data_IF_402880400156
#
_entry.id   IF_402880400156
#
_cell.length_a   1.000
_cell.length_b   1.000
_cell.length_c   1.000
_cell.angle_alpha   90.00
_cell.angle_beta   90.00
_cell.angle_gamma   90.00
#
_symmetry.space_group_name_H-M   'P 1'
#
loop_
_entity.id
_entity.type
_entity.pdbx_description
1 polymer ?
#
# COMPACT_ATOMS: atom_id res chain seq x y z
N UNK A 1 -34.50 38.24 -26.97
CA UNK A 1 -35.43 37.18 -26.42
C UNK A 1 -33.81 36.36 -26.07
N UNK A 2 -33.79 35.88 -24.71
CA UNK A 2 -32.94 35.14 -23.93
C UNK A 2 -32.78 34.03 -24.21
N UNK A 3 -31.93 33.24 -24.62
CA UNK A 3 -31.90 31.83 -25.18
C UNK A 3 -32.58 31.19 -23.96
N UNK A 4 -33.13 29.82 -24.31
CA UNK A 4 -34.11 28.87 -22.96
C UNK A 4 -32.75 28.81 -22.08
N UNK A 5 -32.70 28.71 -20.95
CA UNK A 5 -32.14 27.69 -20.38
C UNK A 5 -32.40 26.34 -20.26
N UNK A 6 -31.37 25.92 -20.78
CA UNK A 6 -32.00 24.19 -20.74
C UNK A 6 -31.90 23.49 -19.34
N UNK A 7 -32.86 22.70 -19.70
CA UNK A 7 -33.79 22.17 -18.11
C UNK A 7 -31.97 21.15 -18.24
N UNK A 8 -31.86 21.17 -17.08
CA UNK A 8 -30.91 20.12 -16.26
C UNK A 8 -31.04 18.45 -16.58
N UNK A 9 -30.98 18.27 -18.26
CA UNK A 9 -31.01 16.96 -18.42
C UNK A 9 -30.08 15.89 -17.75
N UNK A 10 -30.97 15.18 -17.70
CA UNK A 10 -30.58 13.81 -16.68
C UNK A 10 -29.35 13.49 -17.06
N UNK A 11 -28.25 13.09 -16.83
CA UNK A 11 -27.11 12.75 -17.93
C UNK A 11 -26.92 11.07 -17.40
N UNK A 12 -26.58 10.07 -18.69
CA UNK A 12 -26.69 9.35 -18.42
C UNK A 12 -24.97 8.35 -17.65
N UNK A 13 -25.65 8.26 -16.13
CA UNK A 13 -24.06 7.83 -15.89
C UNK A 13 -23.76 6.21 -16.43
N UNK A 14 -22.28 6.42 -16.57
CA UNK A 14 -21.65 5.13 -17.17
C UNK A 14 -20.21 4.75 -17.21
N UNK A 15 -19.88 3.87 -16.12
CA UNK A 15 -18.61 3.35 -15.98
C UNK A 15 -17.48 2.66 -17.22
N UNK A 16 -16.75 2.77 -17.14
CA UNK A 16 -15.93 2.07 -18.61
C UNK A 16 -14.37 1.96 -18.05
N UNK A 17 -13.72 0.85 -18.47
CA UNK A 17 -12.49 0.59 -18.33
C UNK A 17 -11.47 1.20 -19.44
N UNK A 18 -10.50 1.35 -19.26
CA UNK A 18 -9.43 1.65 -20.39
C UNK A 18 -8.40 1.07 -20.17
N UNK A 19 -7.91 -0.17 -21.02
CA UNK A 19 -7.14 -0.88 -20.56
C UNK A 19 -5.89 -0.60 -22.17
N UNK A 20 -4.81 0.17 -21.11
CA UNK A 20 -3.46 -0.07 -21.93
C UNK A 20 -2.91 -1.64 -21.94
N UNK A 21 -2.48 -1.67 -22.83
CA UNK A 21 -1.29 -3.06 -23.34
C UNK A 21 -0.19 -2.45 -23.59
N UNK A 22 1.10 -2.70 -23.26
CA UNK A 22 2.27 -2.73 -22.69
C UNK A 22 3.44 -3.12 -23.35
N UNK A 23 3.87 -3.23 -24.12
CA UNK A 23 5.65 -3.97 -23.89
C UNK A 23 6.60 -3.34 -24.05
N UNK A 24 7.73 -3.98 -23.82
CA UNK A 24 9.54 -3.20 -24.25
C UNK A 24 9.76 -3.83 -25.07
N UNK A 25 10.30 -2.86 -25.91
CA UNK A 25 11.25 -3.24 -27.27
C UNK A 25 12.24 -2.45 -27.36
N UNK A 26 13.66 -3.41 -27.12
CA UNK A 26 14.77 -3.59 -26.91
C UNK A 26 15.13 -1.88 -24.94
N UNK A 27 13.90 -2.37 -24.11
CA UNK A 27 14.06 -1.74 -23.18
C UNK A 27 13.16 -0.67 -22.93
N UNK A 28 12.52 -0.27 -24.77
CA UNK A 28 11.66 0.92 -24.95
C UNK A 28 10.42 0.44 -24.33
N UNK A 29 9.48 1.41 -23.72
CA UNK A 29 8.08 1.40 -23.28
C UNK A 29 7.38 1.80 -24.81
N UNK A 30 6.22 0.68 -25.27
CA UNK A 30 5.50 1.05 -26.17
C UNK A 30 3.96 0.70 -25.71
N UNK A 31 2.87 1.42 -26.24
CA UNK A 31 1.78 0.91 -25.72
C UNK A 31 0.89 1.00 -26.95
N UNK A 32 0.20 -0.14 -27.14
CA UNK A 32 -0.72 -0.36 -28.22
C UNK A 32 -2.16 0.78 -28.25
N UNK A 33 -2.24 1.46 -29.22
CA UNK A 33 -3.52 1.81 -29.44
C UNK A 33 -4.24 1.31 -30.79
N UNK A 34 -5.77 1.32 -30.69
CA UNK A 34 -6.18 0.53 -31.55
C UNK A 34 -7.46 1.76 -32.02
N UNK A 35 -7.90 1.52 -33.47
CA UNK A 35 -8.46 2.08 -34.50
C UNK A 35 -9.73 1.93 -34.36
N UNK A 36 -10.50 2.57 -33.33
CA UNK A 36 -12.30 1.93 -33.44
C UNK A 36 -12.95 1.90 -35.00
N UNK A 37 -13.51 0.96 -35.37
CA UNK A 37 -14.60 0.71 -36.65
C UNK A 37 -15.61 1.73 -36.54
N UNK A 38 -16.33 1.60 -37.68
CA UNK A 38 -17.35 2.25 -37.76
C UNK A 38 -18.39 1.87 -37.32
N UNK A 39 -18.37 0.56 -36.74
CA UNK A 39 -20.00 -0.41 -35.90
C UNK A 39 -20.03 -0.22 -34.67
N UNK A 40 -18.98 0.56 -33.88
CA UNK A 40 -18.96 0.53 -32.43
C UNK A 40 -19.99 1.45 -32.14
N UNK A 41 -20.85 1.50 -30.53
CA UNK A 41 -21.75 2.40 -30.59
C UNK A 41 -21.79 3.93 -30.49
N UNK A 42 -20.60 4.41 -30.05
CA UNK A 42 -20.22 5.79 -30.23
C UNK A 42 -18.82 6.42 -30.49
N UNK A 43 -18.23 7.22 -30.88
CA UNK A 43 -17.04 7.40 -31.73
C UNK A 43 -16.69 7.18 -33.02
N UNK A 44 -17.78 6.41 -33.87
CA UNK A 44 -17.92 6.08 -35.09
C UNK A 44 -17.20 6.72 -35.81
N UNK A 45 -17.37 8.04 -36.69
CA UNK A 45 -17.18 8.61 -37.80
C UNK A 45 -15.41 9.30 -37.73
N UNK A 46 -14.63 8.88 -37.11
CA UNK A 46 -13.70 9.70 -36.95
C UNK A 46 -11.63 8.63 -37.08
N UNK A 47 -12.42 7.07 -36.94
CA UNK A 47 -11.18 5.84 -36.50
C UNK A 47 -10.36 6.33 -35.36
N UNK A 48 -11.24 7.03 -34.37
CA UNK A 48 -10.29 7.09 -33.10
C UNK A 48 -9.58 6.48 -32.53
N UNK A 49 -8.40 6.64 -31.87
CA UNK A 49 -7.48 5.79 -31.26
C UNK A 49 -8.35 5.53 -30.25
N UNK A 50 -8.14 4.58 -29.19
CA UNK A 50 -8.53 4.13 -28.45
C UNK A 50 -7.70 2.93 -27.53
N UNK A 51 -7.88 3.07 -26.27
CA UNK A 51 -7.23 1.57 -25.47
C UNK A 51 -8.43 0.72 -25.54
N UNK A 52 -8.27 -0.55 -25.30
CA UNK A 52 -9.30 -1.64 -25.04
C UNK A 52 -10.25 -0.97 -24.24
N UNK A 53 -11.92 -1.37 -24.43
CA UNK A 53 -12.38 -0.28 -23.95
C UNK A 53 -13.73 -1.05 -23.87
N UNK A 54 -14.37 -1.10 -22.49
CA UNK A 54 -15.90 -1.32 -22.36
C UNK A 54 -16.80 -0.82 -21.08
N UNK A 55 -17.78 -1.38 -20.87
CA UNK A 55 -18.66 -1.09 -19.71
C UNK A 55 -18.28 -1.83 -18.60
N UNK A 56 -18.21 -1.19 -17.12
CA UNK A 56 -18.58 -2.01 -16.31
C UNK A 56 -19.85 -2.22 -16.02
N UNK A 57 -20.37 -3.60 -16.14
CA UNK A 57 -21.79 -4.27 -16.02
C UNK A 57 -21.48 -4.83 -14.51
N UNK A 58 -23.05 -4.92 -13.65
CA UNK A 58 -23.45 -5.14 -12.78
C UNK A 58 -23.07 -7.15 -12.25
N UNK A 59 -22.96 -7.48 -13.46
CA UNK A 59 -22.26 -9.05 -13.56
C UNK A 59 -20.65 -9.02 -13.43
N UNK A 60 -20.41 -7.65 -13.34
CA UNK A 60 -18.39 -7.84 -13.26
C UNK A 60 -18.72 -7.49 -11.98
N UNK A 61 -17.44 -8.60 -11.10
CA UNK A 61 -17.68 -8.56 -9.65
C UNK A 61 -16.73 -7.12 -8.89
N UNK A 62 -15.67 -6.75 -10.36
CA UNK A 62 -15.00 -5.34 -9.79
C UNK A 62 -15.03 -5.02 -10.92
N UNK A 63 -14.41 -3.37 -11.30
CA UNK A 63 -13.76 -3.18 -12.66
C UNK A 63 -12.25 -3.82 -13.17
N UNK A 64 -11.88 -4.21 -12.31
CA UNK A 64 -10.70 -5.18 -12.88
C UNK A 64 -11.02 -6.42 -13.55
N UNK A 65 -12.61 -6.69 -13.25
CA UNK A 65 -13.04 -8.30 -13.89
C UNK A 65 -13.65 -7.79 -15.15
N UNK A 66 -14.36 -6.36 -15.35
CA UNK A 66 -14.20 -6.07 -16.29
C UNK A 66 -13.27 -6.10 -17.48
N UNK A 67 -12.52 -4.97 -16.92
CA UNK A 67 -11.32 -5.07 -17.66
C UNK A 67 -10.51 -6.45 -18.36
N UNK A 68 -10.55 -7.37 -17.63
CA UNK A 68 -10.22 -9.04 -17.89
C UNK A 68 -10.71 -9.69 -18.55
N UNK A 69 -12.40 -8.86 -18.53
CA UNK A 69 -13.30 -9.26 -20.10
C UNK A 69 -13.23 -8.61 -21.39
N UNK A 70 -13.03 -7.14 -20.84
CA UNK A 70 -12.88 -6.70 -22.54
C UNK A 70 -11.46 -6.85 -23.06
N UNK A 71 -10.56 -7.01 -22.39
CA UNK A 71 -9.46 -7.68 -23.07
C UNK A 71 -9.33 -9.05 -23.47
N UNK A 72 -10.03 -9.86 -23.18
CA UNK A 72 -10.41 -11.16 -23.58
C UNK A 72 -11.17 -11.07 -25.16
N UNK A 73 -12.01 -10.55 -24.65
CA UNK A 73 -13.01 -10.21 -25.86
C UNK A 73 -12.96 -9.83 -27.24
N UNK A 74 -11.88 -8.66 -26.57
CA UNK A 74 -11.08 -7.17 -27.73
C UNK A 74 -9.97 -7.63 -28.61
N UNK A 75 -9.34 -8.34 -27.52
CA UNK A 75 -7.73 -9.01 -28.23
C UNK A 75 -7.43 -10.62 -28.05
N UNK A 76 -8.36 -11.30 -27.15
CA UNK A 76 -8.11 -12.86 -26.93
C UNK A 76 -6.62 -13.06 -25.69
N UNK A 77 -5.80 -11.97 -25.34
CA UNK A 77 -5.21 -11.81 -24.39
C UNK A 77 -6.23 -12.13 -23.06
N UNK A 78 -4.99 -13.28 -22.00
CA UNK A 78 -6.02 -13.11 -20.53
C UNK A 78 -4.47 -13.15 -19.68
N UNK A 79 -4.63 -13.69 -18.91
CA UNK A 79 -3.26 -13.34 -17.59
C UNK A 79 -2.99 -14.43 -17.91
N UNK A 80 -2.91 -15.26 -18.58
CA UNK A 80 -1.79 -16.02 -19.57
C UNK A 80 -0.65 -15.52 -20.18
N UNK A 81 -1.31 -14.56 -21.22
CA UNK A 81 -0.26 -13.72 -21.95
C UNK A 81 0.02 -11.94 -21.20
N UNK A 82 -0.72 -11.44 -20.20
CA UNK A 82 -0.59 -10.07 -19.53
C UNK A 82 -0.43 -10.46 -18.41
N UNK A 83 0.40 -9.58 -17.98
CA UNK A 83 0.21 -9.30 -16.42
C UNK A 83 -0.12 -7.93 -15.75
N UNK A 84 -0.87 -7.16 -14.99
CA UNK A 84 -1.70 -6.37 -14.29
C UNK A 84 -0.40 -5.40 -14.15
N UNK A 85 0.37 -4.23 -14.26
CA UNK A 85 1.16 -3.46 -14.35
C UNK A 85 1.10 -2.25 -12.97
N UNK A 86 -0.11 -1.36 -13.75
CA UNK A 86 -1.37 -1.21 -12.75
C UNK A 86 -2.33 -0.14 -12.95
N UNK A 87 -3.13 -0.29 -11.68
CA UNK A 87 -3.91 0.88 -11.79
C UNK A 87 -3.82 2.10 -11.68
N UNK A 88 -4.69 2.98 -12.36
CA UNK A 88 -4.82 4.18 -12.35
C UNK A 88 -5.72 4.92 -11.47
N UNK A 89 -5.74 5.81 -11.24
CA UNK A 89 -7.03 6.98 -10.39
C UNK A 89 -8.09 7.09 -11.18
N UNK A 90 -9.48 6.28 -10.54
CA UNK A 90 -10.84 6.68 -11.54
C UNK A 90 -10.88 8.35 -11.24
N UNK A 91 -11.44 8.50 -12.78
CA UNK A 91 -12.04 10.18 -12.52
C UNK A 91 -13.30 9.66 -13.56
N UNK A 92 -14.27 10.83 -13.43
CA UNK A 92 -15.59 11.26 -13.96
C UNK A 92 -15.27 12.36 -14.48
N UNK A 93 -16.33 12.20 -15.99
CA UNK A 93 -15.82 13.89 -16.55
C UNK A 93 -17.29 13.69 -17.36
N UNK A 94 -18.48 14.55 -17.65
CA UNK A 94 -19.25 14.60 -18.61
C UNK A 94 -18.84 14.86 -19.79
N UNK A 95 -19.94 14.09 -20.80
CA UNK A 95 -19.62 14.61 -22.29
C UNK A 95 -20.83 15.07 -23.45
N UNK A 96 -21.17 16.27 -23.47
CA UNK A 96 -22.46 16.61 -24.00
C UNK A 96 -22.61 16.51 -25.44
N UNK A 97 -21.61 15.55 -26.37
CA UNK A 97 -21.70 15.32 -27.47
C UNK A 97 -22.56 13.85 -27.50
N UNK A 98 -22.38 13.06 -26.35
CA UNK A 98 -23.32 12.08 -26.41
C UNK A 98 -24.42 12.06 -25.19
N UNK A 99 -24.59 13.23 -24.36
CA UNK A 99 -25.71 13.21 -23.68
C UNK A 99 -24.73 12.37 -22.19
N UNK A 100 -23.85 11.62 -22.02
CA UNK A 100 -23.51 11.11 -20.68
C UNK A 100 -22.42 12.05 -20.01
N UNK A 101 -22.72 10.93 -18.71
CA UNK A 101 -21.34 11.29 -17.61
C UNK A 101 -20.52 9.82 -17.38
N UNK A 102 -18.90 9.89 -17.86
CA UNK A 102 -18.65 9.17 -18.11
C UNK A 102 -17.37 8.76 -16.27
N UNK A 103 -17.25 7.35 -15.80
CA UNK A 103 -16.53 6.95 -14.66
C UNK A 103 -15.73 6.50 -15.47
N UNK A 104 -13.82 6.48 -16.21
CA UNK A 104 -12.96 5.45 -15.89
C UNK A 104 -12.02 4.88 -15.34
N UNK A 105 -11.50 3.95 -15.23
CA UNK A 105 -11.30 3.01 -14.55
C UNK A 105 -9.69 2.88 -15.24
N UNK A 106 -8.97 3.72 -15.17
CA UNK A 106 -7.67 3.13 -16.12
C UNK A 106 -7.08 2.12 -15.88
N UNK A 107 -5.94 1.05 -16.50
CA UNK A 107 -5.74 -0.22 -16.02
C UNK A 107 -4.38 -0.39 -17.33
N UNK A 108 -3.13 -0.25 -16.60
CA UNK A 108 -1.97 -0.63 -18.00
C UNK A 108 -1.31 -2.33 -17.74
N UNK A 109 -1.71 -3.33 -18.66
CA UNK A 109 -1.24 -4.47 -18.67
C UNK A 109 0.27 -4.39 -19.53
N UNK A 110 0.94 -5.49 -18.91
CA UNK A 110 2.28 -5.56 -19.69
C UNK A 110 2.40 -7.10 -20.00
N UNK A 111 2.46 -7.14 -21.25
CA UNK A 111 2.66 -8.54 -22.47
C UNK A 111 4.16 -9.50 -21.32
N UNK A 112 3.74 -10.59 -21.01
CA UNK A 112 4.82 -11.07 -19.99
C UNK A 112 5.85 -11.46 -21.27
N UNK A 113 5.66 -11.85 -22.31
CA UNK A 113 6.95 -12.35 -23.06
C UNK A 113 6.28 -11.45 -24.80
N UNK A 114 7.56 -11.28 -25.65
CA UNK A 114 7.46 -10.87 -26.96
C UNK A 114 7.12 -11.51 -27.24
N UNK A 115 6.80 -13.04 -27.71
CA UNK A 115 5.74 -13.80 -28.55
C UNK A 115 4.29 -13.99 -28.40
N UNK A 116 3.50 -12.99 -26.99
CA UNK A 116 2.42 -12.86 -26.56
C UNK A 116 1.76 -11.65 -27.58
N UNK A 117 2.34 -11.02 -28.57
CA UNK A 117 2.07 -10.05 -29.40
C UNK A 117 1.15 -10.61 -30.17
N UNK A 118 1.87 -12.19 -30.40
CA UNK A 118 1.22 -12.34 -31.70
C UNK A 118 0.06 -13.24 -31.62
N UNK A 119 -0.66 -13.36 -30.43
CA UNK A 119 -1.86 -13.56 -29.48
C UNK A 119 -2.90 -12.64 -29.95
N UNK A 120 -2.68 -11.27 -30.16
CA UNK A 120 -3.16 -10.18 -30.08
C UNK A 120 -4.06 -10.12 -31.58
N UNK A 121 -5.59 -11.22 -31.24
CA UNK A 121 -6.38 -10.40 -32.73
C UNK A 121 -7.80 -10.29 -32.21
N UNK A 122 -7.42 -8.94 -32.92
CA UNK A 122 -8.66 -7.91 -32.57
C UNK A 122 -10.58 -8.43 -33.37
N UNK A 123 -11.18 -7.99 -32.48
CA UNK A 123 -12.64 -8.30 -33.05
C UNK A 123 -12.98 -7.11 -34.00
N UNK A 124 -14.66 -7.22 -33.95
CA UNK A 124 -15.10 -6.14 -34.38
C UNK A 124 -14.95 -5.05 -34.45
N UNK A 125 -14.73 -4.52 -33.15
CA UNK A 125 -14.71 -3.19 -32.36
C UNK A 125 -13.29 -2.55 -33.42
N UNK A 126 -12.69 -3.14 -33.60
CA UNK A 126 -11.29 -2.55 -34.23
C UNK A 126 -11.06 -3.04 -35.90
N UNK A 127 -10.62 -1.74 -36.49
CA UNK A 127 -10.51 -1.91 -37.92
C UNK A 127 -8.64 -1.95 -37.98
N UNK A 128 -7.70 -1.91 -37.18
CA UNK A 128 -6.24 -2.54 -36.86
C UNK A 128 -5.87 -0.99 -35.53
N UNK A 129 -4.68 -1.59 -35.18
CA UNK A 129 -3.91 -1.04 -34.13
C UNK A 129 -2.23 -1.22 -34.73
N UNK A 130 -1.54 -0.18 -33.75
CA UNK A 130 -0.34 0.13 -33.66
C UNK A 130 0.48 0.51 -32.40
N UNK A 131 1.67 0.06 -32.59
CA UNK A 131 2.75 0.47 -30.87
C UNK A 131 2.85 1.90 -30.96
N UNK A 132 2.64 2.65 -30.21
CA UNK A 132 3.41 3.87 -30.30
C UNK A 132 4.04 4.45 -28.71
N UNK A 133 4.64 5.62 -28.79
CA UNK A 133 5.10 5.91 -27.87
C UNK A 133 4.52 6.45 -26.54
N UNK A 134 4.04 5.97 -25.24
CA UNK A 134 3.11 6.61 -24.48
C UNK A 134 3.65 8.09 -23.91
N UNK A 135 4.89 8.72 -23.96
CA UNK A 135 5.03 9.80 -23.73
C UNK A 135 5.02 10.65 -24.89
N UNK A 136 4.99 10.48 -26.59
CA UNK A 136 4.52 11.06 -27.51
C UNK A 136 3.19 11.39 -27.65
N UNK A 137 2.51 10.22 -26.82
CA UNK A 137 1.04 10.26 -27.32
C UNK A 137 0.57 11.33 -26.34
N UNK A 138 0.81 11.11 -24.94
CA UNK A 138 0.66 12.13 -23.64
C UNK A 138 0.76 13.88 -23.94
N UNK A 139 2.10 14.12 -24.47
CA UNK A 139 2.45 15.69 -25.61
C UNK A 139 1.77 15.72 -26.49
N UNK A 140 1.11 15.05 -27.24
CA UNK A 140 0.70 15.31 -28.60
C UNK A 140 0.79 15.01 -29.91
N UNK A 141 2.25 14.99 -29.26
CA UNK A 141 3.13 14.06 -30.77
C UNK A 141 2.56 12.86 -30.89
N UNK A 142 3.43 13.08 -32.29
CA UNK A 142 3.42 11.05 -33.02
C UNK A 142 1.93 10.57 -33.71
N UNK A 143 1.00 11.06 -33.16
CA UNK A 143 -0.47 10.43 -33.91
C UNK A 143 -0.58 11.04 -34.96
N UNK A 144 0.06 12.02 -35.49
CA UNK A 144 -0.03 11.75 -37.43
C UNK A 144 -2.13 12.58 -37.58
N UNK A 145 -2.44 13.39 -36.70
CA UNK A 145 -4.02 14.17 -37.42
C UNK A 145 -5.07 12.80 -37.08
N UNK A 146 -4.63 11.86 -36.67
CA UNK A 146 -5.97 10.83 -35.96
C UNK A 146 -6.43 11.34 -34.57
N UNK A 147 -7.57 11.25 -34.64
CA UNK A 147 -8.77 11.63 -33.89
C UNK A 147 -8.63 10.23 -32.96
N UNK A 148 -8.64 11.01 -30.87
CA UNK A 148 -8.55 10.39 -29.90
C UNK A 148 -10.06 10.21 -29.15
N UNK A 149 -9.87 8.86 -28.64
CA UNK A 149 -11.53 9.09 -27.54
C UNK A 149 -10.74 10.40 -26.69
N UNK A 150 -12.37 10.89 -25.98
CA UNK A 150 -12.32 11.73 -25.14
C UNK A 150 -11.27 11.40 -24.00
N UNK A 151 -10.40 12.53 -23.81
CA UNK A 151 -9.42 12.25 -22.75
C UNK A 151 -8.62 10.98 -22.32
N UNK A 152 -7.77 10.49 -23.62
CA UNK A 152 -7.27 9.40 -24.18
C UNK A 152 -6.15 9.28 -22.84
N UNK A 153 -5.50 10.92 -23.30
CA UNK A 153 -4.34 11.06 -22.87
C UNK A 153 -4.09 11.25 -21.13
N UNK A 154 -5.51 11.81 -20.19
CA UNK A 154 -5.70 11.99 -19.27
C UNK A 154 -5.94 10.44 -18.43
N UNK A 155 -6.48 9.29 -19.23
CA UNK A 155 -6.22 7.84 -19.03
C UNK A 155 -5.09 7.41 -18.78
N UNK A 156 -4.27 7.56 -20.27
CA UNK A 156 -2.62 7.46 -20.16
C UNK A 156 -2.24 7.53 -18.50
N UNK A 157 -1.97 9.07 -18.61
CA UNK A 157 -1.67 9.78 -17.72
C UNK A 157 -1.73 8.99 -15.88
N UNK A 158 -2.32 8.68 -16.39
CA UNK A 158 -3.43 7.67 -15.08
C UNK A 158 -2.12 6.71 -14.75
N UNK A 159 -2.12 5.90 -15.15
CA UNK A 159 -1.36 4.69 -15.38
C UNK A 159 0.31 4.89 -15.80
N UNK A 160 0.44 5.79 -16.78
CA UNK A 160 2.03 6.01 -17.25
C UNK A 160 2.48 7.20 -16.54
N UNK A 161 2.76 7.31 -14.90
CA UNK A 161 3.00 8.63 -14.42
C UNK A 161 4.98 8.81 -14.81
N UNK A 162 5.45 8.25 -15.83
CA UNK A 162 6.94 8.58 -15.97
C UNK A 162 6.79 9.98 -16.85
N UNK A 163 5.75 10.02 -17.81
CA UNK A 163 5.67 11.38 -18.69
C UNK A 163 5.61 12.58 -17.51
N UNK A 164 4.99 12.78 -16.17
CA UNK A 164 5.01 13.62 -15.59
C UNK A 164 5.90 13.61 -14.83
N UNK A 165 6.89 12.37 -13.89
CA UNK A 165 7.45 12.64 -13.38
C UNK A 165 8.83 12.96 -13.85
N UNK A 166 9.12 12.69 -14.82
CA UNK A 166 10.30 12.71 -15.21
C UNK A 166 11.11 11.29 -15.59
N UNK A 167 12.06 10.93 -16.27
CA UNK A 167 12.59 9.67 -16.12
C UNK A 167 13.51 9.46 -14.69
N UNK A 168 14.14 10.36 -14.11
CA UNK A 168 14.98 10.07 -12.81
C UNK A 168 13.85 9.81 -12.05
N UNK A 169 12.84 10.23 -10.96
CA UNK A 169 11.91 10.10 -10.42
C UNK A 169 10.75 9.03 -10.67
N UNK A 170 10.41 9.15 -12.03
CA UNK A 170 9.74 7.83 -12.80
C UNK A 170 10.26 6.74 -12.66
N UNK A 171 11.66 6.46 -12.58
CA UNK A 171 12.15 5.02 -12.72
C UNK A 171 12.39 4.65 -11.31
N UNK A 172 12.86 5.62 -9.97
CA UNK A 172 12.74 5.55 -8.33
C UNK A 172 11.28 5.06 -8.28
N UNK A 173 9.90 5.52 -8.45
CA UNK A 173 8.97 5.08 -8.44
C UNK A 173 8.23 3.34 -9.24
N UNK A 174 8.84 3.42 -10.07
CA UNK A 174 8.61 2.16 -10.81
C UNK A 174 9.68 0.72 -10.00
N UNK A 175 10.73 1.09 -9.68
CA UNK A 175 11.66 0.25 -8.94
C UNK A 175 11.31 0.09 -7.62
N UNK A 176 10.57 1.33 -6.81
CA UNK A 176 10.02 1.13 -5.42
C UNK A 176 8.81 0.37 -5.76
N UNK A 177 7.85 0.18 -6.45
CA UNK A 177 6.14 -0.29 -6.87
C UNK A 177 6.48 -1.94 -6.35
N UNK A 178 7.89 -2.02 -7.36
CA UNK A 178 8.22 -3.37 -8.38
C UNK A 178 8.78 -3.90 -6.89
N UNK A 179 9.55 -3.21 -6.03
CA UNK A 179 10.30 -3.97 -4.81
C UNK A 179 9.04 -4.21 -3.81
N UNK A 180 8.21 -3.48 -3.92
CA UNK A 180 6.83 -3.51 -2.58
C UNK A 180 6.32 -4.48 -3.21
N UNK A 181 6.30 -5.13 -4.46
CA UNK A 181 4.80 -5.65 -4.73
C UNK A 181 5.85 -7.61 -4.81
N UNK A 182 6.60 -7.62 -4.91
CA UNK A 182 7.70 -8.90 -4.84
C UNK A 182 7.99 -9.15 -3.08
N UNK A 183 8.25 -7.85 -2.08
CA UNK A 183 8.39 -8.32 -0.80
C UNK A 183 7.53 -9.10 -0.14
N UNK A 184 7.36 -10.34 0.15
CA UNK A 184 6.41 -10.99 1.04
C UNK A 184 7.22 -11.09 2.78
N UNK A 185 8.50 -11.02 2.61
CA UNK A 185 8.90 -11.20 3.79
C UNK A 185 8.84 -9.95 5.27
N UNK A 186 8.81 -8.73 4.38
CA UNK A 186 8.68 -8.00 5.26
C UNK A 186 7.29 -7.56 5.71
N UNK A 187 7.28 -6.98 7.28
CA UNK A 187 5.86 -6.97 8.05
C UNK A 187 5.36 -5.67 7.60
N UNK A 188 4.09 -5.04 7.84
CA UNK A 188 3.51 -3.52 7.73
C UNK A 188 4.16 -2.34 7.50
N UNK A 189 4.78 -2.26 8.46
CA UNK A 189 5.66 -1.26 9.02
C UNK A 189 6.95 -1.08 8.37
N UNK A 190 7.75 -2.26 7.80
CA UNK A 190 8.54 -2.33 7.12
C UNK A 190 8.32 -1.75 5.31
N UNK A 191 7.13 -2.11 5.01
CA UNK A 191 6.72 -2.01 3.56
C UNK A 191 6.47 -0.41 3.85
N UNK A 192 6.01 -0.21 5.02
CA UNK A 192 5.23 1.27 5.14
C UNK A 192 6.54 2.35 4.97
N UNK A 193 7.27 2.34 5.39
CA UNK A 193 8.91 2.48 5.72
C UNK A 193 10.02 2.53 4.04
N UNK A 194 9.54 1.69 3.58
CA UNK A 194 10.03 1.13 2.06
C UNK A 194 9.42 2.45 1.23
N UNK A 195 8.07 2.80 1.68
CA UNK A 195 7.45 3.33 0.98
C UNK A 195 7.43 4.69 0.89
N UNK A 196 7.63 4.97 2.18
CA UNK A 196 8.03 6.45 2.49
C UNK A 196 9.63 6.72 2.13
N UNK A 197 10.82 5.44 2.03
CA UNK A 197 11.71 6.33 1.33
C UNK A 197 11.23 6.16 -0.45
N UNK A 198 11.23 5.44 -0.91
CA UNK A 198 10.56 5.81 -2.32
C UNK A 198 9.89 6.95 -2.36
N UNK A 199 8.83 7.34 -1.67
CA UNK A 199 8.48 8.81 -2.21
C UNK A 199 9.60 9.99 -2.21
N UNK A 200 10.84 9.76 -0.94
CA UNK A 200 11.38 10.88 -0.71
C UNK A 200 12.38 10.47 -1.90
N UNK A 201 12.69 9.29 -2.56
CA UNK A 201 13.62 8.99 -4.17
C UNK A 201 12.76 9.83 -4.52
N UNK A 202 11.89 9.50 -5.29
CA UNK A 202 10.42 10.51 -5.93
C UNK A 202 11.30 11.96 -6.04
N UNK A 203 10.33 12.30 -4.84
CA UNK A 203 10.59 14.05 -4.37
C UNK A 203 11.96 14.56 -4.86
N UNK A 204 12.92 13.73 -4.59
CA UNK A 204 14.35 14.12 -4.69
C UNK A 204 14.57 14.42 -6.54
N UNK A 205 14.26 13.52 -6.60
CA UNK A 205 14.53 12.73 -8.61
C UNK A 205 13.32 13.87 -9.51
N UNK A 206 12.70 14.62 -8.47
CA UNK A 206 11.96 15.26 -9.20
C UNK A 206 12.33 16.14 -9.91
N UNK A 207 11.98 16.95 -11.08
CA UNK A 207 12.25 18.12 -11.52
C UNK A 207 11.73 19.46 -11.45
N UNK A 208 12.24 20.51 -10.59
CA UNK A 208 11.68 21.63 -10.15
C UNK A 208 11.65 22.86 -10.76
N UNK A 209 12.59 22.86 -11.62
CA UNK A 209 12.68 23.75 -13.02
C UNK A 209 11.17 23.99 -13.71
N UNK A 210 10.63 25.38 -13.96
CA UNK A 210 9.85 25.83 -14.62
C UNK A 210 8.30 24.98 -14.46
N UNK A 211 8.26 24.72 -13.24
CA UNK A 211 7.21 23.56 -13.00
C UNK A 211 6.96 24.30 -11.48
N UNK A 212 5.15 24.51 -12.21
CA UNK A 212 4.47 25.29 -11.13
C UNK A 212 4.15 24.79 -9.44
N UNK A 213 4.25 24.94 -8.36
CA UNK A 213 4.14 24.73 -7.39
C UNK A 213 3.18 24.28 -6.72
N UNK A 214 1.71 24.06 -7.46
CA UNK A 214 0.60 23.21 -7.69
C UNK A 214 0.80 22.13 -8.15
N UNK A 215 1.07 22.31 -9.76
CA UNK A 215 1.35 21.16 -10.36
C UNK A 215 2.49 19.89 -10.01
N UNK A 216 3.29 20.42 -9.26
CA UNK A 216 4.19 19.46 -8.57
C UNK A 216 3.63 18.76 -7.45
N UNK A 217 3.03 19.70 -6.25
CA UNK A 217 2.78 18.36 -5.21
C UNK A 217 1.16 18.10 -5.66
N UNK A 218 0.40 18.11 -6.54
CA UNK A 218 -0.09 17.15 -7.31
C UNK A 218 0.52 16.02 -7.89
N UNK A 219 1.73 16.24 -8.37
CA UNK A 219 2.63 15.25 -8.75
C UNK A 219 2.61 14.09 -7.95
N UNK A 220 3.30 15.19 -6.48
CA UNK A 220 3.90 14.52 -5.29
C UNK A 220 2.57 13.54 -4.30
N UNK A 221 1.59 14.38 -4.54
CA UNK A 221 0.35 13.51 -4.18
C UNK A 221 -0.13 12.08 -5.13
N UNK A 222 -0.20 12.13 -6.34
CA UNK A 222 -0.42 11.01 -7.21
C UNK A 222 0.71 10.32 -7.02
N UNK A 223 2.24 10.13 -6.88
CA UNK A 223 3.17 9.31 -6.83
C UNK A 223 3.03 8.70 -5.17
N UNK A 224 2.73 9.26 -4.12
CA UNK A 224 2.23 8.60 -2.97
C UNK A 224 0.99 7.95 -3.45
N UNK A 225 -0.18 7.78 -4.38
CA UNK A 225 -1.09 7.48 -4.79
C UNK A 225 -0.90 6.01 -5.38
N UNK A 226 -0.49 5.81 -6.37
CA UNK A 226 0.59 5.04 -6.79
C UNK A 226 1.29 3.85 -5.88
N UNK A 227 1.90 4.13 -5.00
CA UNK A 227 3.06 3.39 -3.38
C UNK A 227 1.74 2.59 -3.06
N UNK A 228 0.61 3.06 -2.30
CA UNK A 228 -0.20 2.47 -1.71
C UNK A 228 -0.81 1.30 -2.39
N UNK A 229 -1.19 1.73 -3.76
CA UNK A 229 -2.37 1.18 -4.75
C UNK A 229 -1.91 0.27 -5.62
N UNK A 230 -0.86 0.79 -6.43
CA UNK A 230 0.00 -0.21 -6.87
C UNK A 230 1.42 -1.19 -6.02
N UNK A 231 1.56 -0.36 -5.27
CA UNK A 231 3.28 -1.43 -4.37
C UNK A 231 2.66 -2.71 -4.12
N UNK A 232 1.45 -2.75 -2.93
CA UNK A 232 1.15 -4.31 -2.64
C UNK A 232 -0.34 -4.37 -1.91
N UNK A 233 -1.25 -3.96 -2.24
CA UNK A 233 -2.69 -3.42 -2.39
C UNK A 233 -2.99 -4.58 -1.04
N UNK A 234 -2.64 -5.63 -1.13
CA UNK A 234 -2.64 -6.08 0.53
C UNK A 234 -2.34 -5.99 1.58
N UNK A 235 -1.39 -5.08 1.66
CA UNK A 235 -0.73 -4.17 2.17
C UNK A 235 -1.13 -2.47 2.43
N UNK A 236 -1.65 -2.30 1.91
CA UNK A 236 -2.19 -1.12 1.05
C UNK A 236 -2.55 0.22 2.39
N UNK A 237 -3.21 -0.37 3.59
CA UNK A 237 -3.81 0.01 4.51
C UNK A 237 -2.61 1.16 5.46
N UNK A 238 -1.45 0.32 6.10
CA UNK A 238 -0.34 0.69 6.31
C UNK A 238 0.25 1.60 5.88
N UNK A 239 0.53 0.89 4.49
CA UNK A 239 0.91 2.46 3.28
C UNK A 239 0.82 3.60 3.60
N UNK A 240 -0.53 3.86 2.51
CA UNK A 240 -1.60 4.81 3.12
C UNK A 240 -1.26 5.66 4.26
N UNK A 241 -2.07 5.08 5.45
CA UNK A 241 -1.52 5.34 6.47
C UNK A 241 -0.66 6.50 6.51
N UNK A 242 0.79 5.84 6.64
CA UNK A 242 2.41 6.59 6.66
C UNK A 242 2.33 7.35 5.57
N UNK A 243 2.01 7.08 4.38
CA UNK A 243 1.87 8.71 3.39
C UNK A 243 0.86 9.54 3.74
N UNK A 244 -0.46 9.41 3.93
CA UNK A 244 -1.21 10.34 4.59
C UNK A 244 -0.80 11.30 5.68
N UNK A 245 -0.27 10.50 6.72
CA UNK A 245 0.54 11.09 8.06
C UNK A 245 1.79 12.33 7.01
N UNK A 246 2.70 11.75 6.53
CA UNK A 246 3.78 12.75 5.86
C UNK A 246 3.29 13.49 4.91
N UNK A 247 2.25 13.11 4.07
CA UNK A 247 1.79 14.51 3.29
C UNK A 247 0.65 15.55 3.81
N UNK A 248 0.09 15.20 4.99
CA UNK A 248 -0.10 16.24 5.43
C UNK A 248 1.06 17.24 6.86
N UNK A 249 1.65 16.50 7.15
CA UNK A 249 3.06 17.18 7.51
C UNK A 249 3.48 18.12 6.63
N UNK A 250 3.86 17.61 5.36
CA UNK A 250 4.50 18.27 4.25
C UNK A 250 3.62 19.57 3.78
N UNK A 251 2.02 19.26 3.68
CA UNK A 251 0.92 20.96 3.59
C UNK A 251 1.01 21.50 4.10
N UNK A 252 1.40 21.31 5.57
CA UNK A 252 1.35 22.37 6.77
C UNK A 252 2.58 23.02 6.70
N UNK A 253 3.82 22.39 6.08
CA UNK A 253 4.92 23.14 6.10
C UNK A 253 5.02 23.80 4.50
N UNK A 254 4.22 23.76 3.96
CA UNK A 254 4.42 24.49 2.24
C UNK A 254 3.78 25.82 2.74
N UNK A 255 4.50 26.80 2.36
CA UNK A 255 3.88 28.04 2.01
C UNK A 255 3.70 28.54 0.82
N UNK A 256 2.46 29.51 0.85
CA UNK A 256 2.46 29.92 -0.87
C UNK A 256 3.59 31.04 -1.53
N UNK A 257 3.70 30.92 -2.48
CA UNK A 257 4.65 32.12 -3.12
C UNK A 257 6.05 31.40 -3.03
N UNK A 258 6.24 30.13 -2.08
CA UNK A 258 7.83 29.80 -2.85
C UNK A 258 7.99 28.88 -4.24
N UNK A 259 8.73 29.08 -4.47
CA UNK A 259 9.78 27.98 -5.67
C UNK A 259 9.12 26.88 -5.39
N UNK A 260 9.52 25.91 -6.83
CA UNK A 260 9.07 24.71 -6.14
C UNK A 260 10.54 23.84 -5.52
N UNK A 261 11.43 24.68 -5.89
CA UNK A 261 12.96 23.75 -5.08
C UNK A 261 13.04 24.14 -4.23
N UNK A 262 12.56 25.14 -3.32
CA UNK A 262 12.53 25.29 -2.03
C UNK A 262 11.18 24.27 -1.05
N UNK A 263 9.97 24.04 -1.91
CA UNK A 263 8.82 23.12 -1.62
C UNK A 263 9.68 22.09 -1.39
N UNK A 264 10.70 21.63 -2.31
CA UNK A 264 11.10 20.23 -2.49
C UNK A 264 11.97 19.99 -1.11
N UNK A 265 13.02 20.96 -0.91
CA UNK A 265 13.62 21.07 -0.02
C UNK A 265 12.71 20.92 1.51
N UNK A 266 11.76 21.85 1.76
CA UNK A 266 10.88 21.79 3.28
C UNK A 266 9.94 20.25 2.62
N UNK A 267 9.48 19.85 1.73
CA UNK A 267 9.06 18.21 2.04
C UNK A 267 10.10 17.30 2.18
N UNK A 268 11.21 17.25 1.69
CA UNK A 268 12.56 16.13 2.08
C UNK A 268 12.51 16.00 3.04
N UNK A 269 12.78 17.23 3.66
CA UNK A 269 13.01 17.49 5.59
C UNK A 269 11.80 17.39 6.60
N UNK A 270 10.75 17.90 6.16
CA UNK A 270 9.49 16.90 6.84
C UNK A 270 9.29 15.05 6.94
N UNK A 271 9.77 14.52 4.88
CA UNK A 271 9.97 13.41 5.26
C UNK A 271 10.76 12.94 6.12
N UNK A 272 11.88 12.90 6.26
CA UNK A 272 13.20 12.58 6.98
C UNK A 272 12.62 12.50 8.01
N UNK A 273 12.48 14.20 8.73
CA UNK A 273 11.72 14.17 10.46
C UNK A 273 10.77 12.83 10.86
N UNK A 274 9.70 12.50 9.84
CA UNK A 274 8.69 11.55 9.97
C UNK A 274 9.45 9.85 9.78
N UNK A 275 10.46 10.07 8.98
CA UNK A 275 10.93 8.42 8.91
C UNK A 275 12.31 8.45 10.37
N UNK A 276 12.64 9.37 10.63
CA UNK A 276 13.42 9.42 12.01
C UNK A 276 12.32 9.39 13.33
N UNK A 277 11.60 9.92 13.49
CA UNK A 277 10.05 10.18 14.75
C UNK A 277 9.80 8.52 14.63
N UNK A 278 9.65 7.90 13.66
CA UNK A 278 8.98 6.27 13.81
C UNK A 278 10.08 5.41 14.16
N UNK A 279 11.05 5.96 14.08
CA UNK A 279 12.16 4.96 14.07
C UNK A 279 12.64 5.21 15.88
N UNK A 280 12.58 6.10 15.87
CA UNK A 280 12.69 6.69 17.72
C UNK A 280 11.78 6.20 18.46
N UNK A 281 10.18 6.32 17.92
CA UNK A 281 9.47 5.48 18.21
C UNK A 281 9.45 4.35 19.04
N UNK A 282 10.06 3.41 17.74
CA UNK A 282 10.15 2.08 17.99
C UNK A 282 11.40 1.66 19.49
N UNK A 283 12.52 2.61 19.39
CA UNK A 283 12.99 2.76 20.36
C UNK A 283 13.19 3.26 22.10
N UNK A 284 12.09 4.04 21.84
CA UNK A 284 11.68 4.57 23.06
C UNK A 284 10.63 3.45 23.49
N UNK A 285 9.65 2.98 22.65
CA UNK A 285 8.76 2.20 23.05
C UNK A 285 9.55 0.60 23.76
N UNK A 286 10.78 0.13 22.89
CA UNK A 286 11.69 -1.01 23.24
C UNK A 286 12.41 -1.01 24.55
N UNK A 287 13.22 0.27 24.41
CA UNK A 287 13.37 0.90 26.09
C UNK A 287 12.50 1.04 27.27
N UNK A 288 11.40 1.42 26.88
CA UNK A 288 10.06 1.35 28.07
C UNK A 288 9.90 0.48 28.57
N UNK A 289 9.81 -1.27 27.61
CA UNK A 289 9.15 -2.56 28.01
C UNK A 289 10.50 -3.32 28.80
N UNK A 290 11.86 -2.70 27.98
CA UNK A 290 12.95 -3.27 29.13
C UNK A 290 13.03 -2.49 30.21
N UNK A 291 12.74 -1.60 30.37
CA UNK A 291 12.92 -0.55 31.91
C UNK A 291 11.74 -1.06 32.80
N UNK A 292 10.35 -1.60 31.99
CA UNK A 292 9.71 -1.90 32.61
C UNK A 292 9.46 -3.46 32.92
N UNK A 293 10.10 -4.06 32.54
CA UNK A 293 10.42 -6.23 32.64
C UNK A 293 11.24 -5.32 33.80
N UNK A 294 12.57 -4.82 33.95
CA UNK A 294 13.54 -4.29 34.77
C UNK A 294 13.08 -4.24 36.25
N UNK A 295 11.97 -3.52 36.51
CA UNK A 295 11.58 -2.57 37.44
C UNK A 295 10.49 -3.59 37.95
N UNK A 296 9.96 -4.35 37.12
CA UNK A 296 8.33 -4.96 37.67
C UNK A 296 8.89 -6.55 38.21
N UNK A 297 10.02 -6.89 37.66
CA UNK A 297 10.95 -8.20 37.96
C UNK A 297 11.68 -7.87 39.09
N UNK A 298 12.31 -6.60 39.39
CA UNK A 298 13.91 -6.55 39.94
C UNK A 298 14.06 -7.72 41.30
N UNK A 299 12.63 -7.91 41.74
CA UNK A 299 12.98 -8.93 43.18
C UNK A 299 13.33 -10.60 42.71
N UNK A 300 13.68 -10.55 41.77
CA UNK A 300 13.81 -11.93 40.65
C UNK A 300 15.53 -11.57 40.02
N UNK A 301 16.12 -10.67 40.47
CA UNK A 301 17.52 -10.25 40.30
C UNK A 301 18.30 -11.27 40.70
N UNK A 302 19.44 -12.15 40.39
CA UNK A 302 20.48 -12.76 40.26
C UNK A 302 19.63 -14.60 40.89
N UNK A 303 18.10 -14.53 40.52
CA UNK A 303 17.35 -15.65 40.53
C UNK A 303 17.78 -17.12 39.29
N UNK A 304 18.23 -17.89 39.27
CA UNK A 304 18.24 -18.62 38.42
C UNK A 304 16.95 -18.94 37.37
N UNK A 305 15.98 -18.59 37.81
CA UNK A 305 14.08 -18.78 37.05
C UNK A 305 13.95 -17.53 36.08
N UNK A 306 14.09 -17.99 34.92
CA UNK A 306 12.99 -17.19 34.00
C UNK A 306 12.32 -16.58 34.19
N UNK A 307 12.40 -15.21 33.25
CA UNK A 307 11.01 -14.21 33.27
C UNK A 307 10.11 -14.78 32.02
N UNK A 308 9.13 -15.83 32.35
CA UNK A 308 8.38 -16.77 31.10
C UNK A 308 7.38 -15.51 30.88
N UNK A 309 7.20 -15.45 29.67
CA UNK A 309 6.60 -13.93 28.62
C UNK A 309 5.48 -14.84 27.26
N UNK A 310 4.46 -14.81 27.16
CA UNK A 310 3.69 -14.90 26.16
C UNK A 310 3.47 -14.14 25.40
N UNK A 311 3.69 -14.35 23.96
CA UNK A 311 3.40 -13.43 23.09
C UNK A 311 2.39 -14.18 21.71
N UNK A 312 1.80 -13.33 20.88
CA UNK A 312 1.57 -13.90 19.69
C UNK A 312 1.61 -13.07 18.28
N UNK A 313 1.36 -13.13 17.03
CA UNK A 313 1.33 -12.63 15.78
C UNK A 313 3.20 -12.40 15.53
N UNK A 314 3.27 -11.41 14.74
CA UNK A 314 3.97 -10.97 14.18
C UNK A 314 4.25 -9.82 14.32
N UNK A 315 4.34 -8.88 15.30
CA UNK A 315 4.91 -7.47 15.51
C UNK A 315 6.40 -7.03 16.22
N UNK A 316 6.79 -6.00 14.64
CA UNK A 316 7.86 -5.83 14.79
C UNK A 316 8.59 -5.04 16.14
N UNK A 317 7.49 -4.67 16.53
CA UNK A 317 7.71 -3.34 17.70
C UNK A 317 8.19 -4.50 19.18
N UNK A 318 7.61 -5.36 19.28
CA UNK A 318 7.42 -6.18 20.09
C UNK A 318 8.72 -7.00 20.04
N UNK A 319 8.90 -7.82 18.83
CA UNK A 319 10.06 -8.60 18.03
C UNK A 319 11.84 -7.57 18.68
N UNK A 320 11.25 -6.10 18.49
CA UNK A 320 12.80 -5.61 19.17
C UNK A 320 12.57 -5.12 20.74
N UNK A 321 11.33 -5.54 21.05
CA UNK A 321 11.29 -4.88 22.55
C UNK A 321 11.50 -6.26 23.21
N UNK A 322 11.19 -6.96 23.13
CA UNK A 322 12.03 -8.55 23.36
C UNK A 322 13.34 -9.17 23.20
N UNK A 323 13.93 -8.62 22.12
CA UNK A 323 15.28 -8.43 21.70
C UNK A 323 15.63 -7.72 22.78
N UNK A 324 15.45 -6.43 22.80
CA UNK A 324 16.14 -5.54 24.00
C UNK A 324 16.68 -6.08 25.09
N UNK A 325 14.95 -6.70 25.92
CA UNK A 325 14.94 -7.23 27.12
C UNK A 325 16.42 -8.21 27.10
N UNK A 326 15.93 -9.23 26.41
CA UNK A 326 17.00 -10.56 26.18
C UNK A 326 18.39 -9.91 25.79
N UNK A 327 18.67 -9.06 25.22
CA UNK A 327 20.26 -8.36 25.29
C UNK A 327 20.59 -7.33 26.17
N UNK A 328 19.45 -6.62 26.73
CA UNK A 328 20.36 -5.82 28.16
C UNK A 328 19.68 -5.87 29.62
N UNK A 329 18.88 -6.56 29.73
CA UNK A 329 18.26 -6.85 31.15
C UNK A 329 19.60 -8.07 31.34
N UNK A 330 19.15 -8.24 32.87
CA UNK A 330 19.97 -9.21 33.88
C UNK A 330 19.33 -10.98 33.89
N UNK A 331 17.81 -11.44 33.09
CA UNK A 331 17.11 -11.87 32.98
C UNK A 331 17.28 -13.03 31.85
N UNK A 332 17.22 -14.37 32.39
CA UNK A 332 16.75 -15.54 31.16
C UNK A 332 15.40 -15.29 30.66
N UNK A 333 14.95 -15.26 29.50
CA UNK A 333 13.80 -15.24 28.82
C UNK A 333 13.33 -16.18 28.77
N UNK A 334 11.77 -17.07 29.31
CA UNK A 334 11.47 -18.05 28.68
C UNK A 334 10.39 -17.47 27.68
N UNK A 335 10.05 -17.37 26.44
CA UNK A 335 9.78 -16.98 25.13
C UNK A 335 8.50 -17.84 24.74
N UNK A 336 7.22 -17.63 25.00
CA UNK A 336 6.10 -18.63 24.60
C UNK A 336 5.52 -17.71 23.45
N UNK A 337 5.60 -18.57 22.26
CA UNK A 337 4.95 -17.83 20.96
C UNK A 337 3.82 -18.54 20.27
N UNK A 338 2.48 -18.36 20.07
CA UNK A 338 1.52 -18.15 19.61
C UNK A 338 1.80 -18.22 18.21
N UNK A 339 1.56 -20.01 17.66
CA UNK A 339 2.06 -19.35 16.09
C UNK A 339 1.19 -18.30 15.13
N UNK A 340 0.09 -18.51 15.52
CA UNK A 340 -0.78 -17.51 14.75
C UNK A 340 -1.09 -17.45 13.70
N UNK A 341 -2.65 -18.50 12.97
CA UNK A 341 -2.95 -19.18 12.18
C UNK A 341 -3.95 -18.11 11.28
N UNK A 342 -4.28 -18.32 9.91
CA UNK A 342 -3.20 -19.11 9.03
C UNK A 342 -1.96 -18.77 7.99
N UNK A 343 -1.71 -17.78 8.74
CA UNK A 343 -0.56 -17.06 7.93
C UNK A 343 0.81 -17.94 8.75
N UNK A 344 0.59 -18.18 10.20
CA UNK A 344 1.90 -18.58 10.94
C UNK A 344 2.85 -17.62 11.68
N UNK A 345 2.39 -15.97 11.67
CA UNK A 345 2.64 -14.45 11.98
C UNK A 345 4.22 -15.21 13.48
N UNK A 346 3.73 -15.84 13.90
CA UNK A 346 4.06 -16.61 15.68
C UNK A 346 5.31 -17.27 14.67
N UNK A 347 5.63 -17.99 13.86
CA UNK A 347 6.67 -18.63 13.55
C UNK A 347 7.81 -17.57 12.89
N UNK A 348 7.06 -17.03 12.36
CA UNK A 348 8.68 -15.65 11.62
C UNK A 348 8.86 -14.95 12.59
N UNK A 349 8.21 -14.50 13.65
CA UNK A 349 8.77 -14.14 15.00
C UNK A 349 9.73 -14.97 15.59
N UNK A 350 9.16 -15.91 15.93
CA UNK A 350 10.26 -17.03 16.35
C UNK A 350 11.35 -17.25 16.14
N UNK A 351 11.69 -17.73 14.63
CA UNK A 351 12.85 -17.50 13.92
C UNK A 351 13.45 -16.13 13.55
N UNK A 352 12.90 -15.37 13.80
CA UNK A 352 13.51 -13.95 13.51
C UNK A 352 14.11 -13.43 14.92
N UNK A 353 13.48 -13.86 16.00
CA UNK A 353 14.26 -13.48 17.84
C UNK A 353 15.23 -14.75 17.75
N UNK A 354 15.37 -15.78 17.39
CA UNK A 354 16.44 -16.85 17.66
C UNK A 354 17.37 -16.31 16.86
N UNK A 355 17.39 -16.10 15.70
CA UNK A 355 18.13 -15.53 14.48
C UNK A 355 19.51 -14.24 15.47
N UNK A 356 18.22 -13.17 15.89
CA UNK A 356 18.65 -12.00 16.61
C UNK A 356 19.52 -12.33 17.91
N UNK A 357 19.03 -13.25 18.62
CA UNK A 357 19.71 -13.77 19.96
C UNK A 357 21.04 -14.76 19.51
N UNK A 358 21.00 -15.71 18.27
CA UNK A 358 22.09 -16.40 18.06
C UNK A 358 23.44 -15.69 17.78
N UNK A 359 23.19 -14.24 17.11
CA UNK A 359 23.88 -13.54 16.50
C UNK A 359 24.58 -12.51 17.63
N UNK A 360 23.62 -12.59 18.84
CA UNK A 360 24.91 -12.00 19.79
C UNK A 360 25.39 -13.14 20.99
N UNK A 361 26.50 -12.21 21.39
CA UNK A 361 27.22 -12.87 22.50
C UNK A 361 26.65 -13.73 23.42
N UNK A 362 26.66 -14.91 23.90
CA UNK A 362 25.87 -15.55 25.00
C UNK A 362 26.00 -14.85 26.22
N UNK A 363 24.19 -14.29 26.87
CA UNK A 363 24.24 -13.85 28.10
C UNK A 363 25.32 -14.29 29.35
N UNK A 364 25.77 -13.33 29.63
CA UNK A 364 26.28 -14.04 30.84
C UNK A 364 25.76 -14.57 31.89
N UNK A 365 24.13 -14.54 32.07
CA UNK A 365 23.52 -15.42 32.79
C UNK A 365 22.90 -16.37 32.80
N UNK A 366 23.35 -17.02 31.53
CA UNK A 366 22.14 -18.04 31.10
C UNK A 366 22.03 -17.98 29.16
N UNK A 367 21.07 -19.26 29.16
CA UNK A 367 20.56 -19.38 27.83
C UNK A 367 19.27 -19.09 27.96
N UNK A 368 18.77 -18.22 26.48
CA UNK A 368 17.00 -17.76 26.52
C UNK A 368 16.35 -18.93 26.11
N UNK A 369 15.24 -19.41 26.06
CA UNK A 369 14.08 -20.34 25.58
C UNK A 369 13.62 -19.53 24.60
N UNK A 370 13.13 -20.30 23.52
CA UNK A 370 11.65 -19.67 22.61
C UNK A 370 10.60 -21.21 22.09
N UNK A 371 9.72 -21.10 23.04
CA UNK A 371 8.72 -22.59 23.10
C UNK A 371 7.49 -22.15 21.58
N UNK A 372 7.46 -22.78 20.33
CA UNK A 372 6.24 -22.15 19.85
C UNK A 372 4.77 -23.63 20.19
N UNK A 373 3.74 -22.43 20.14
CA UNK A 373 2.80 -23.29 20.23
C UNK A 373 1.83 -23.46 19.47
N UNK A 374 0.74 -24.28 19.22
CA UNK A 374 -0.68 -23.95 18.59
C UNK A 374 -1.57 -22.65 19.27
N UNK A 375 -2.38 -22.05 18.18
CA UNK A 375 -3.21 -21.36 19.02
C UNK A 375 -4.39 -21.45 19.81
N UNK A 376 -4.66 -23.38 19.59
CA UNK A 376 -5.41 -23.82 20.18
C UNK A 376 -4.90 -24.20 21.80
N UNK A 377 -3.45 -23.92 22.00
CA UNK A 377 -2.91 -24.50 22.80
C UNK A 377 -2.44 -23.19 23.75
N UNK A 378 -3.25 -22.23 23.48
CA UNK A 378 -3.09 -21.13 24.40
C UNK A 378 -3.03 -20.98 25.81
N UNK A 379 -3.96 -21.57 26.68
CA UNK A 379 -4.11 -22.33 28.01
C UNK A 379 -2.74 -22.91 28.33
N UNK A 380 -2.60 -23.65 27.85
CA UNK A 380 -1.42 -24.61 28.26
C UNK A 380 0.17 -23.32 28.10
N UNK A 381 0.24 -22.89 27.13
CA UNK A 381 0.98 -21.52 26.31
C UNK A 381 1.04 -20.87 27.78
N UNK A 382 -0.29 -20.38 28.38
CA UNK A 382 -0.64 -19.72 29.69
C UNK A 382 -0.12 -19.91 30.90
N UNK A 383 0.38 -21.32 31.21
CA UNK A 383 0.51 -21.79 32.35
C UNK A 383 1.71 -20.91 33.15
N UNK A 384 1.48 -20.67 34.22
CA UNK A 384 2.79 -20.04 35.24
C UNK A 384 3.48 -19.09 34.49
N UNK A 385 3.17 -18.07 33.28
CA UNK A 385 3.33 -17.23 32.30
C UNK A 385 3.43 -15.62 33.53
N UNK A 386 4.76 -14.88 33.48
CA UNK A 386 4.79 -13.96 34.66
C UNK A 386 4.06 -12.51 33.67
N UNK A 387 4.46 -12.75 31.98
CA UNK A 387 4.20 -11.83 31.22
C UNK A 387 3.37 -11.64 29.97
N UNK A 388 2.39 -11.33 29.96
CA UNK A 388 1.79 -11.54 28.37
C UNK A 388 1.83 -10.34 27.62
N UNK A 389 2.62 -10.15 26.80
CA UNK A 389 2.97 -8.86 25.55
C UNK A 389 1.88 -9.21 24.84
N UNK A 390 1.57 -8.35 24.55
CA UNK A 390 0.39 -8.44 23.11
C UNK A 390 0.43 -6.80 22.58
N UNK A 391 0.00 -6.76 20.89
CA UNK A 391 0.46 -5.74 20.32
C UNK A 391 -0.95 -4.66 20.21
N UNK A 392 -1.09 -3.28 19.90
CA UNK A 392 -2.24 -3.23 19.59
C UNK A 392 -2.47 -2.32 18.33
N UNK A 393 -3.72 -2.85 17.63
CA UNK A 393 -3.56 -2.17 16.64
C UNK A 393 -4.14 -1.09 15.94
N UNK A 394 -5.03 -0.70 17.03
CA UNK A 394 -5.87 0.40 17.68
C UNK A 394 -6.00 0.03 19.30
N UNK A 395 -6.40 0.87 20.19
CA UNK A 395 -6.61 1.15 21.23
C UNK A 395 -7.74 2.10 21.79
N UNK A 396 -8.78 2.00 21.75
CA UNK A 396 -9.69 2.88 22.11
C UNK A 396 -9.95 3.67 23.12
N UNK A 397 -10.56 4.57 23.78
CA UNK A 397 -10.35 5.88 24.22
C UNK A 397 -11.09 4.92 26.15
N UNK A 398 -11.67 3.94 25.53
CA UNK A 398 -12.52 3.24 26.64
C UNK A 398 -11.36 2.30 27.14
N UNK A 399 -10.22 2.55 26.55
CA UNK A 399 -9.10 1.40 27.18
C UNK A 399 -9.27 -0.16 26.26
N UNK A 400 -10.05 -0.30 25.60
CA UNK A 400 -10.40 -1.66 24.92
C UNK A 400 -9.16 -1.46 23.64
N UNK A 401 -8.79 -2.57 23.62
CA UNK A 401 -7.80 -2.94 22.62
C UNK A 401 -8.46 -4.46 21.38
N UNK A 402 -7.80 -3.44 19.92
CA UNK A 402 -7.75 -4.33 19.02
C UNK A 402 -6.43 -4.65 18.45
N UNK A 403 -6.12 -6.08 18.56
CA UNK A 403 -5.58 -6.37 17.41
C UNK A 403 -5.58 -8.09 17.08
N UNK A 404 -4.47 -8.21 16.20
CA UNK A 404 -5.06 -9.94 15.85
C UNK A 404 -5.54 -10.75 16.35
N UNK A 405 -5.92 -11.67 15.64
CA UNK A 405 -6.99 -12.71 16.16
C UNK A 405 -5.88 -13.55 16.93
N UNK A 406 -6.93 -14.53 17.73
CA UNK A 406 -6.01 -15.02 19.03
C UNK A 406 -5.83 -14.35 20.31
N UNK A 407 -5.56 -12.93 20.16
CA UNK A 407 -5.37 -12.56 21.29
C UNK A 407 -5.86 -12.22 22.59
N UNK A 408 -7.33 -11.59 22.09
CA UNK A 408 -8.28 -12.13 23.22
C UNK A 408 -8.52 -13.55 24.17
N UNK A 409 -8.62 -14.63 23.09
CA UNK A 409 -8.60 -15.89 23.68
C UNK A 409 -6.68 -16.39 24.70
N UNK A 410 -5.72 -15.75 23.79
CA UNK A 410 -4.31 -15.49 24.84
C UNK A 410 -4.37 -14.97 26.07
N UNK A 411 -5.21 -13.65 26.26
CA UNK A 411 -5.29 -13.11 27.64
C UNK A 411 -6.15 -13.73 28.41
N UNK A 412 -7.39 -14.26 28.11
CA UNK A 412 -8.45 -14.62 28.85
C UNK A 412 -8.26 -16.08 29.37
N UNK A 413 -6.88 -17.07 28.61
CA UNK A 413 -6.30 -17.98 29.22
C UNK A 413 -5.59 -18.04 29.97
N UNK A 414 -4.34 -16.60 30.05
CA UNK A 414 -3.80 -16.30 30.89
C UNK A 414 -4.16 -15.83 32.25
N UNK A 415 -5.60 -15.10 32.32
CA UNK A 415 -6.12 -14.50 33.58
C UNK A 415 -6.61 -15.67 34.25
N UNK A 416 -7.12 -16.17 33.65
CA UNK A 416 -7.62 -17.92 33.93
C UNK A 416 -6.29 -18.84 35.02
N UNK A 417 -5.43 -19.12 34.37
CA UNK A 417 -4.80 -19.97 34.62
C UNK A 417 -3.16 -19.66 35.02
N UNK A 418 -3.69 -18.30 34.49
CA UNK A 418 -1.68 -17.43 35.55
C UNK A 418 -2.40 -16.44 36.29
N UNK A 419 -3.43 -16.01 36.97
CA UNK A 419 -3.79 -14.80 37.71
C UNK A 419 -3.10 -13.74 38.35
N UNK A 420 -1.54 -14.12 38.12
CA UNK A 420 -0.70 -13.31 38.83
C UNK A 420 -0.14 -12.69 37.45
N UNK A 421 -0.10 -12.91 36.47
CA UNK A 421 0.14 -12.53 34.94
C UNK A 421 0.34 -11.70 35.01
N UNK A 422 1.19 -10.55 34.61
CA UNK A 422 0.97 -9.25 34.13
C UNK A 422 0.26 -9.34 32.41
N UNK A 423 -0.41 -8.38 31.85
CA UNK A 423 -0.77 -8.17 30.49
C UNK A 423 -0.38 -7.11 30.22
N UNK A 424 0.50 -6.88 29.05
CA UNK A 424 1.00 -5.61 28.75
C UNK A 424 0.77 -5.36 27.12
N UNK A 425 0.38 -4.33 27.03
CA UNK A 425 -0.34 -4.04 25.02
C UNK A 425 0.77 -3.08 25.22
N UNK A 426 0.84 -2.81 23.75
CA UNK A 426 2.52 -2.23 23.18
C UNK A 426 1.95 -2.05 21.36
N UNK A 427 1.67 -0.58 22.21
CA UNK A 427 1.27 0.26 20.70
C UNK A 427 2.15 1.68 20.52
N UNK A 428 2.16 2.02 19.58
CA UNK A 428 2.30 3.68 19.34
C UNK A 428 1.25 4.60 20.00
N UNK A 429 1.88 5.88 19.81
CA UNK A 429 0.73 6.84 20.32
C UNK A 429 -0.49 7.19 19.36
N UNK A 430 0.34 7.18 17.91
CA UNK A 430 -0.48 6.98 16.85
C UNK A 430 -2.04 5.65 16.50
N UNK A 431 -2.07 4.80 17.56
CA UNK A 431 -2.40 4.05 17.54
C UNK A 431 -3.79 4.16 18.17
N UNK A 432 -3.49 5.41 19.79
CA UNK A 432 -4.76 5.42 20.39
C UNK A 432 -5.48 6.28 19.83
N UNK A 433 -7.06 6.11 19.55
CA UNK A 433 -7.90 7.15 19.28
C UNK A 433 -8.43 7.96 19.96
N UNK A 434 -8.65 9.47 20.13
CA UNK A 434 -9.21 10.36 20.28
C UNK A 434 -10.84 10.26 21.33
N UNK A 435 -10.71 10.46 22.12
CA UNK A 435 -11.83 10.64 23.26
C UNK A 435 -13.33 11.00 22.29
N UNK A 436 -14.08 9.93 22.15
CA UNK A 436 -15.29 9.79 21.72
C UNK A 436 -16.11 7.93 21.76
N UNK A 437 -17.40 8.30 21.14
CA UNK A 437 -18.01 7.12 20.79
C UNK A 437 -17.48 6.31 19.90
N UNK A 438 -17.33 4.76 19.82
CA UNK A 438 -16.92 3.79 18.78
C UNK A 438 -17.57 4.05 17.77
N UNK A 439 -18.70 4.46 17.61
CA UNK A 439 -19.37 4.54 16.46
C UNK A 439 -19.03 6.09 15.78
N UNK A 440 -18.67 6.88 16.02
CA UNK A 440 -17.92 8.30 15.76
C UNK A 440 -16.65 8.12 14.97
N UNK A 441 -16.13 6.70 14.68
CA UNK A 441 -14.88 7.11 14.50
C UNK A 441 -14.83 5.60 13.42
N UNK A 442 -16.02 4.94 12.96
CA UNK A 442 -16.14 4.12 11.19
C UNK A 442 -15.98 5.18 10.43
N UNK A 443 -14.62 5.56 9.73
CA UNK A 443 -14.21 5.79 8.62
C UNK A 443 -13.74 4.50 8.26
N UNK A 444 -13.68 3.64 7.30
CA UNK A 444 -13.27 2.97 6.62
C UNK A 444 -12.86 1.46 7.41
N UNK A 445 -13.64 0.68 7.13
CA UNK A 445 -13.75 -1.19 7.51
C UNK A 445 -15.11 -1.49 7.55
N UNK A 446 -15.38 -2.23 6.70
CA UNK A 446 -16.65 -2.32 6.53
C UNK A 446 -18.11 -1.69 5.53
N UNK A 447 -18.00 -1.88 4.19
CA UNK A 447 -18.83 -2.10 3.54
C UNK A 447 -18.91 -3.72 3.09
N UNK A 448 -19.56 -4.48 3.30
CA UNK A 448 -19.69 -6.10 2.56
C UNK A 448 -20.02 -5.61 1.19
#
# INVERSE_FOLDING_TARGET
MTPPSNIAGEWKKRSVVSCFILKLDDGQPRVAFFRRSDKVSTYRHSHHLAPISGSVDVADGSPLAAAWRELAEETTLTTDSLSLLRQGKEYTFQDPSVSREWTIFPFLFRLKTPADEQRIRTDWEHEGWAWHDPGAVIRGDGLGGLNRVPRLDESLRRVWFETDLGPEAGEVLSRGLDALAHDHESGARQLADAALQTLRGVIAGMNTRDREPDVWWVTVRFAAWHLWKNGRESMGAPIMSALLAVLSGIERVLEKGQQTDQLRGAALRELDAHVAARKESVDLISRAVAAYVEDTFRSRRGSHKPICILTLSESSTIRQALRRVALESSFHLDLRILESRPLYEGVSLAGKLAEDLFAAAPPATGTHSITLYTDASAALAASDVDLVIIGGDRVAASGDVSNKTGSLPAVLSAKYVAPTARVVVVAESGKTALPGRSDDHFGCSQRA
#
